data_IF_808193055447
#
_entry.id   IF_808193055447
#
_cell.length_a   1.000
_cell.length_b   1.000
_cell.length_c   1.000
_cell.angle_alpha   90.00
_cell.angle_beta   90.00
_cell.angle_gamma   90.00
#
_symmetry.space_group_name_H-M   'P 1'
#
loop_
_entity.id
_entity.type
_entity.pdbx_description
1 polymer ?
#
# COMPACT_ATOMS: atom_id res chain seq x y z
N UNK A 1 -16.87 -4.79 2.12
CA UNK A 1 -18.24 -4.01 1.59
C UNK A 1 -19.00 -2.85 2.71
N UNK A 2 -19.05 -1.57 2.31
CA UNK A 2 -19.68 -0.59 2.83
C UNK A 2 -20.66 0.16 2.38
N UNK A 3 -21.81 -0.02 2.76
CA UNK A 3 -23.57 -0.01 2.90
C UNK A 3 -23.44 1.57 3.36
N UNK A 4 -24.66 2.18 2.64
CA UNK A 4 -25.10 3.38 3.25
C UNK A 4 -25.92 2.95 4.15
N UNK A 5 -26.00 3.59 5.76
CA UNK A 5 -26.72 3.49 6.81
C UNK A 5 -27.78 3.91 6.64
N UNK A 6 -28.19 5.61 5.99
CA UNK A 6 -29.33 6.22 5.93
C UNK A 6 -28.61 6.67 4.13
N UNK A 7 -29.93 6.95 3.77
CA UNK A 7 -30.25 8.29 2.42
C UNK A 7 -29.07 9.50 2.53
N UNK A 8 -28.70 9.90 1.71
CA UNK A 8 -27.56 10.64 1.39
C UNK A 8 -26.99 10.79 0.24
N UNK A 9 -25.94 12.14 -0.05
CA UNK A 9 -25.44 11.94 -1.07
C UNK A 9 -23.86 12.13 -0.76
N UNK A 10 -22.88 12.36 -1.85
CA UNK A 10 -21.60 12.34 -2.32
C UNK A 10 -21.66 14.22 -2.09
N UNK A 11 -20.29 14.38 -1.03
CA UNK A 11 -19.60 15.92 -0.89
C UNK A 11 -18.66 16.30 -1.60
N UNK A 12 -17.67 15.17 -1.45
CA UNK A 12 -16.44 15.33 -1.89
C UNK A 12 -15.74 14.09 -2.31
N UNK A 13 -15.27 13.84 -3.17
CA UNK A 13 -14.23 12.98 -3.96
C UNK A 13 -13.00 13.35 -4.38
N UNK A 14 -12.44 12.76 -3.76
CA UNK A 14 -10.95 13.49 -4.05
C UNK A 14 -9.67 11.75 -4.11
N UNK A 15 -9.75 12.34 -5.54
CA UNK A 15 -8.64 11.27 -6.37
C UNK A 15 -7.13 11.07 -5.79
N UNK A 16 -6.28 12.12 -5.57
CA UNK A 16 -5.19 12.73 -4.74
C UNK A 16 -5.51 11.79 -3.47
N UNK A 17 -6.23 12.49 -2.45
CA UNK A 17 -6.22 11.91 -1.52
C UNK A 17 -6.90 10.46 -1.37
N UNK A 18 -7.52 9.55 -2.29
CA UNK A 18 -8.26 8.85 -2.27
C UNK A 18 -9.19 8.35 -1.25
N UNK A 19 -10.30 9.64 -1.18
CA UNK A 19 -10.99 9.77 -0.22
C UNK A 19 -12.85 10.49 -0.72
N UNK A 20 -13.33 9.72 -0.29
CA UNK A 20 -14.98 10.04 -0.50
C UNK A 20 -15.63 10.37 0.94
N UNK A 21 -16.35 11.37 0.75
CA UNK A 21 -17.11 12.05 1.97
C UNK A 21 -18.24 12.18 1.40
N UNK A 22 -19.70 11.46 2.27
CA UNK A 22 -20.37 11.14 1.89
C UNK A 22 -21.38 12.34 3.41
N UNK A 23 -22.82 12.93 2.77
CA UNK A 23 -23.96 13.09 3.97
C UNK A 23 -24.90 12.40 4.01
N UNK A 24 -25.13 11.92 4.74
CA UNK A 24 -26.63 11.59 5.16
C UNK A 24 -27.76 12.66 5.45
N UNK A 25 -29.15 12.24 5.57
CA UNK A 25 -30.32 12.93 5.26
C UNK A 25 -29.93 13.52 7.23
N UNK A 26 -29.29 12.83 8.32
CA UNK A 26 -29.53 12.95 9.36
C UNK A 26 -28.29 14.57 9.47
N UNK A 27 -28.02 14.40 8.65
CA UNK A 27 -26.78 15.58 8.85
C UNK A 27 -25.32 14.79 9.12
N UNK A 28 -24.96 13.48 9.71
CA UNK A 28 -23.59 13.13 9.85
C UNK A 28 -23.01 12.59 8.51
N UNK A 29 -22.04 13.04 8.88
CA UNK A 29 -20.52 12.75 7.67
C UNK A 29 -19.82 11.61 7.95
N UNK A 30 -19.78 10.65 6.66
CA UNK A 30 -18.65 8.99 7.02
C UNK A 30 -17.79 9.47 5.54
N UNK A 31 -16.61 9.67 6.21
CA UNK A 31 -15.42 9.22 5.34
C UNK A 31 -15.07 8.21 4.80
N UNK A 32 -14.99 7.62 3.77
CA UNK A 32 -14.40 6.57 2.78
C UNK A 32 -13.04 6.40 2.57
N UNK A 33 -12.18 5.98 2.82
CA UNK A 33 -10.70 5.59 3.02
C UNK A 33 -11.10 4.39 1.41
N UNK A 34 -10.20 5.37 0.43
CA UNK A 34 -10.16 4.32 -0.69
C UNK A 34 -8.52 3.86 -1.25
N UNK A 35 -7.72 4.38 -0.41
CA UNK A 35 -6.28 4.35 -0.06
C UNK A 35 -6.25 2.36 0.36
N UNK A 36 -4.93 2.06 0.01
CA UNK A 36 -4.46 0.57 0.05
C UNK A 36 -4.43 0.29 1.60
N UNK A 37 -5.14 -0.61 2.22
CA UNK A 37 -4.77 -0.80 3.87
C UNK A 37 -4.45 -2.16 3.87
N UNK A 38 -3.00 -2.31 4.71
CA UNK A 38 -2.83 -3.74 4.93
C UNK A 38 -3.39 -4.54 6.06
N UNK A 39 -4.01 -5.42 5.48
CA UNK A 39 -4.50 -6.40 6.89
C UNK A 39 -4.12 -7.54 6.79
N UNK A 40 -4.37 -7.85 8.20
CA UNK A 40 -3.56 -9.28 8.76
C UNK A 40 -4.50 -10.02 8.66
N UNK A 41 -4.73 -11.54 8.11
CA UNK A 41 -5.05 -12.69 8.24
C UNK A 41 -5.06 -13.24 9.64
N UNK A 42 -5.92 -13.28 10.50
CA UNK A 42 -5.74 -13.47 12.17
C UNK A 42 -5.38 -14.90 12.30
N UNK A 43 -5.57 -16.00 11.13
CA UNK A 43 -5.36 -17.66 11.49
C UNK A 43 -4.21 -17.73 10.58
N UNK A 44 -3.36 -17.28 9.71
CA UNK A 44 -2.60 -17.70 8.37
C UNK A 44 -1.30 -17.02 8.52
N UNK A 45 -1.27 -16.04 8.96
CA UNK A 45 -0.16 -14.70 8.99
C UNK A 45 0.56 -14.59 7.60
N UNK A 46 -0.22 -14.78 7.30
CA UNK A 46 -1.35 -13.57 5.59
C UNK A 46 -0.88 -12.38 6.06
N UNK A 47 -0.32 -11.34 5.07
CA UNK A 47 -0.91 -9.84 4.69
C UNK A 47 -1.32 -9.87 3.71
N UNK A 48 -2.83 -9.37 3.79
CA UNK A 48 -3.56 -8.87 2.15
C UNK A 48 -3.16 -7.46 2.35
N UNK A 49 -3.63 -7.24 1.02
CA UNK A 49 -4.05 -5.39 1.05
C UNK A 49 -5.46 -5.51 0.52
N UNK A 50 -5.78 -4.65 1.31
CA UNK A 50 -8.06 -3.80 1.42
C UNK A 50 -7.88 -3.45 0.23
N UNK A 51 -7.93 -3.33 -0.99
CA UNK A 51 -8.20 -2.50 -1.89
C UNK A 51 -9.75 -2.18 -2.20
N UNK A 52 -10.36 -0.75 -1.72
CA UNK A 52 -11.75 -0.52 -1.97
C UNK A 52 -12.22 0.21 -3.11
N UNK A 53 -12.88 0.02 -4.19
CA UNK A 53 -13.41 0.52 -4.88
C UNK A 53 -14.97 0.92 -4.79
N UNK A 54 -15.06 2.31 -5.67
CA UNK A 54 -16.33 2.70 -5.85
C UNK A 54 -16.53 2.94 -6.78
N UNK A 55 -18.14 3.35 -7.14
CA UNK A 55 -18.91 3.75 -8.61
C UNK A 55 -19.44 5.18 -8.24
N UNK A 56 -19.32 5.79 -7.16
CA UNK A 56 -19.77 7.20 -6.83
C UNK A 56 -19.56 8.40 -7.50
N UNK A 57 -19.97 9.09 -8.08
CA UNK A 57 -19.30 10.69 -8.23
C UNK A 57 -19.35 11.50 -7.87
N UNK A 58 -19.41 12.69 -7.88
CA UNK A 58 -19.15 13.94 -6.92
C UNK A 58 -20.73 14.24 -6.96
N UNK A 59 -21.21 14.28 -6.31
CA UNK A 59 -22.62 14.81 -5.67
C UNK A 59 -23.81 13.90 -6.17
N UNK A 60 -23.60 12.58 -6.35
CA UNK A 60 -24.30 11.24 -6.62
C UNK A 60 -25.07 11.69 -5.56
N UNK A 61 -26.18 10.76 -5.76
CA UNK A 61 -27.31 10.31 -4.41
C UNK A 61 -27.26 9.03 -4.07
N UNK A 62 -27.45 8.44 -3.29
CA UNK A 62 -27.68 7.29 -2.62
C UNK A 62 -29.00 7.29 -1.59
N UNK A 63 -29.30 5.64 -1.64
CA UNK A 63 -30.61 5.51 -0.57
C UNK A 63 -29.56 4.46 0.40
N UNK A 64 -30.39 4.20 1.44
CA UNK A 64 -30.47 3.37 2.44
C UNK A 64 -30.18 1.82 2.46
N UNK A 65 -28.56 1.43 2.30
CA UNK A 65 -28.26 0.02 1.94
C UNK A 65 -27.45 0.09 0.43
N UNK A 66 -27.90 1.08 -0.04
CA UNK A 66 -26.72 1.39 -1.28
C UNK A 66 -25.54 0.59 -1.24
N UNK A 67 -24.70 -0.01 -2.30
CA UNK A 67 -22.95 -0.33 -1.76
C UNK A 67 -22.42 1.28 -2.02
N UNK A 68 -21.78 1.94 -1.43
CA UNK A 68 -20.87 3.20 -1.36
C UNK A 68 -19.67 2.68 -2.13
N UNK A 69 -18.67 1.44 -1.52
CA UNK A 69 -17.41 0.95 -1.50
C UNK A 69 -17.77 -0.73 -1.62
N UNK A 70 -17.04 -1.27 -1.84
CA UNK A 70 -16.23 -2.68 -1.99
C UNK A 70 -14.98 -3.25 -1.93
N UNK A 71 -14.60 -4.21 -1.55
CA UNK A 71 -13.04 -4.78 -1.55
C UNK A 71 -13.17 -5.54 -3.76
N UNK A 72 -12.29 -4.79 -4.15
CA UNK A 72 -12.22 -5.32 -5.84
C UNK A 72 -11.81 -6.52 -6.14
N UNK A 73 -11.45 -7.24 -5.47
CA UNK A 73 -11.03 -8.61 -5.47
C UNK A 73 -12.26 -9.73 -4.98
N UNK A 74 -13.04 -9.25 -4.07
CA UNK A 74 -14.07 -10.43 -3.24
C UNK A 74 -15.24 -9.97 -4.06
N UNK A 75 -15.55 -8.72 -4.84
CA UNK A 75 -16.96 -8.81 -4.78
C UNK A 75 -16.67 -7.88 -6.22
N UNK A 76 -17.51 -8.27 -6.88
CA UNK A 76 -18.26 -7.82 -8.17
C UNK A 76 -19.64 -6.73 -8.08
N UNK A 77 -19.41 -5.94 -9.40
CA UNK A 77 -21.19 -5.37 -9.33
C UNK A 77 -21.55 -6.32 -10.36
N UNK A 78 -22.86 -6.70 -10.13
CA UNK A 78 -23.79 -7.89 -11.27
C UNK A 78 -24.12 -6.70 -12.80
N UNK A 79 -23.47 -6.34 -13.92
CA UNK A 79 -23.79 -5.80 -14.99
C UNK A 79 -25.68 -6.01 -15.41
N UNK A 80 -26.42 -6.73 -15.04
CA UNK A 80 -27.63 -6.94 -14.81
C UNK A 80 -28.50 -6.17 -13.84
N UNK A 81 -28.41 -6.47 -12.66
CA UNK A 81 -29.07 -6.11 -11.49
C UNK A 81 -28.12 -5.37 -10.45
N UNK A 82 -26.66 -4.39 -10.98
CA UNK A 82 -26.36 -3.14 -10.75
C UNK A 82 -25.55 -3.48 -9.13
N UNK A 83 -25.95 -4.59 -8.65
CA UNK A 83 -25.74 -4.95 -7.08
C UNK A 83 -24.38 -5.41 -7.27
N UNK A 84 -24.20 -5.34 -5.95
CA UNK A 84 -23.16 -5.57 -5.43
C UNK A 84 -22.54 -6.71 -4.77
N UNK A 85 -22.06 -8.04 -5.27
CA UNK A 85 -22.07 -9.66 -4.77
C UNK A 85 -20.60 -9.74 -4.67
N UNK A 86 -21.01 -10.38 -3.48
CA UNK A 86 -19.32 -11.46 -2.89
C UNK A 86 -19.34 -12.32 -3.98
N UNK A 87 -17.71 -12.74 -4.17
CA UNK A 87 -17.51 -13.76 -5.55
C UNK A 87 -16.84 -14.57 -5.23
N UNK A 88 -17.50 -15.98 -4.53
CA UNK A 88 -17.15 -17.17 -4.20
C UNK A 88 -16.39 -17.79 -5.14
N UNK A 89 -15.37 -17.66 -5.03
CA UNK A 89 -14.54 -18.67 -6.06
C UNK A 89 -14.80 -18.60 -7.65
N UNK A 90 -14.57 -19.56 -8.61
CA UNK A 90 -14.73 -19.55 -10.25
C UNK A 90 -15.93 -20.35 -10.48
N UNK A 91 -16.70 -20.38 -11.55
CA UNK A 91 -17.58 -21.48 -11.91
C UNK A 91 -17.03 -22.14 -12.83
N UNK A 92 -17.04 -23.08 -12.66
CA UNK A 92 -16.88 -23.88 -13.89
C UNK A 92 -17.26 -24.92 -14.14
N UNK A 93 -16.80 -25.93 -15.42
CA UNK A 93 -17.46 -27.10 -15.78
C UNK A 93 -16.37 -28.33 -15.27
N UNK A 94 -16.69 -28.82 -14.18
CA UNK A 94 -16.65 -30.55 -13.79
C UNK A 94 -16.91 -31.66 -14.20
N UNK A 95 -16.44 -32.45 -15.26
CA UNK A 95 -15.97 -33.48 -15.03
C UNK A 95 -15.40 -34.81 -14.10
N UNK A 96 -16.25 -35.56 -13.87
CA UNK A 96 -15.50 -37.09 -13.07
C UNK A 96 -15.33 -38.06 -13.88
N UNK A 97 -14.35 -38.43 -13.82
CA UNK A 97 -13.41 -39.28 -14.97
C UNK A 97 -12.42 -39.89 -14.25
N UNK A 98 -11.82 -40.71 -14.76
CA UNK A 98 -10.44 -41.64 -14.46
C UNK A 98 -9.20 -41.21 -15.26
N UNK A 99 -8.11 -40.98 -14.81
CA UNK A 99 -6.98 -41.15 -15.90
C UNK A 99 -6.11 -41.49 -15.42
N UNK A 100 -4.77 -41.52 -15.71
CA UNK A 100 -3.81 -42.83 -16.18
C UNK A 100 -2.76 -41.50 -15.17
N UNK A 101 -3.39 -40.01 -14.99
CA UNK A 101 -2.03 -39.34 -14.01
C UNK A 101 -3.17 -38.48 -12.83
N UNK A 102 -4.17 -39.41 -12.54
CA UNK A 102 -4.74 -39.10 -11.34
C UNK A 102 -4.76 -40.55 -10.64
N UNK A 103 -4.11 -40.00 -8.91
CA UNK A 103 -4.96 -41.31 -8.05
C UNK A 103 -5.60 -40.50 -7.02
N UNK A 104 -6.55 -41.76 -6.53
CA UNK A 104 -7.38 -41.20 -5.61
C UNK A 104 -7.87 -40.04 -5.93
N UNK A 105 -8.01 -38.93 -5.16
CA UNK A 105 -8.75 -37.25 -4.51
C UNK A 105 -8.33 -36.67 -5.81
N UNK A 106 -6.96 -36.82 -6.37
CA UNK A 106 -6.50 -35.72 -7.23
C UNK A 106 -7.61 -34.98 -8.26
N UNK A 107 -6.83 -34.09 -8.77
CA UNK A 107 -7.91 -33.14 -9.27
C UNK A 107 -6.80 -32.16 -10.57
N UNK A 108 -7.46 -32.38 -11.74
CA UNK A 108 -6.77 -31.76 -12.79
C UNK A 108 -7.52 -30.43 -12.99
N UNK A 109 -6.71 -29.00 -13.14
CA UNK A 109 -7.46 -28.25 -13.31
C UNK A 109 -6.67 -27.33 -15.09
N UNK A 110 -7.55 -26.58 -15.69
CA UNK A 110 -6.81 -25.79 -16.91
C UNK A 110 -5.63 -25.16 -16.33
N UNK A 111 -5.10 -24.50 -17.44
CA UNK A 111 -4.07 -23.41 -17.28
C UNK A 111 -4.91 -22.17 -16.65
N UNK A 112 -5.67 -21.98 -17.66
CA UNK A 112 -6.77 -20.57 -17.20
C UNK A 112 -7.27 -21.15 -15.84
N UNK A 113 -8.06 -21.78 -15.65
CA UNK A 113 -8.44 -22.04 -13.93
C UNK A 113 -7.22 -21.72 -13.06
N UNK A 114 -5.82 -22.35 -13.45
CA UNK A 114 -5.44 -21.87 -12.24
C UNK A 114 -4.54 -20.67 -12.09
N UNK A 115 -4.78 -19.81 -13.24
CA UNK A 115 -4.31 -18.25 -13.50
C UNK A 115 -5.55 -17.63 -12.70
N UNK A 116 -7.08 -17.77 -13.02
CA UNK A 116 -7.90 -17.34 -12.35
C UNK A 116 -8.16 -17.59 -10.61
N UNK A 117 -7.93 -19.08 -10.59
CA UNK A 117 -7.27 -18.82 -8.92
C UNK A 117 -5.72 -18.43 -8.31
N UNK A 118 -5.34 -17.48 -8.83
CA UNK A 118 -4.19 -16.77 -7.86
C UNK A 118 -4.45 -15.82 -7.37
N UNK A 119 -3.60 -16.02 -5.86
CA UNK A 119 -4.11 -14.96 -4.60
C UNK A 119 -2.64 -14.59 -4.63
N UNK A 120 -2.67 -12.85 -4.65
CA UNK A 120 -1.77 -11.86 -4.49
C UNK A 120 -1.85 -12.05 -2.90
N UNK A 121 -0.06 -11.83 -2.53
CA UNK A 121 0.03 -11.75 -0.50
C UNK A 121 0.90 -10.61 -0.74
N UNK A 122 1.06 -9.90 0.35
CA UNK A 122 1.50 -8.67 0.50
C UNK A 122 2.34 -9.29 1.57
N UNK A 123 4.04 -8.82 1.17
CA UNK A 123 5.07 -8.81 2.23
C UNK A 123 5.24 -7.33 2.80
N UNK A 124 5.51 -7.03 4.29
CA UNK A 124 5.91 -5.98 4.80
C UNK A 124 7.03 -6.25 4.59
N UNK A 125 7.66 -4.95 4.46
CA UNK A 125 9.26 -4.99 4.34
C UNK A 125 9.68 -3.83 5.04
N UNK A 126 10.08 -4.24 6.47
CA UNK A 126 11.17 -3.07 7.14
C UNK A 126 12.28 -2.30 6.81
N UNK A 127 12.67 -1.40 6.96
CA UNK A 127 13.87 -0.45 7.24
C UNK A 127 14.28 0.20 7.77
N UNK A 128 14.77 0.22 8.47
CA UNK A 128 15.51 1.25 9.54
C UNK A 128 16.94 1.63 9.28
N UNK A 129 16.97 3.07 8.79
CA UNK A 129 18.08 4.14 8.71
C UNK A 129 18.45 4.87 9.85
N UNK A 130 19.32 5.20 10.08
CA UNK A 130 20.32 6.42 11.30
C UNK A 130 19.83 7.81 10.60
N UNK A 131 19.26 8.82 11.71
CA UNK A 131 18.94 10.25 11.04
C UNK A 131 20.12 10.93 10.29
N UNK A 132 21.55 10.50 10.29
CA UNK A 132 22.60 10.96 9.15
C UNK A 132 22.22 10.42 7.74
N UNK A 133 21.68 9.61 7.93
CA UNK A 133 21.81 8.40 6.19
C UNK A 133 21.72 9.26 5.31
N UNK A 134 22.29 8.91 4.32
CA UNK A 134 21.54 9.97 3.03
C UNK A 134 21.04 8.94 1.95
N UNK A 135 19.92 9.06 1.87
CA UNK A 135 18.92 8.11 0.65
C UNK A 135 19.34 8.74 -0.80
N UNK A 136 19.89 7.50 -1.18
CA UNK A 136 20.33 7.96 -3.12
C UNK A 136 18.85 7.63 -3.60
N UNK A 137 18.32 6.67 -3.15
CA UNK A 137 16.93 5.88 -4.09
C UNK A 137 16.53 5.44 -2.93
N UNK A 138 15.16 5.76 -3.42
CA UNK A 138 14.03 4.88 -2.91
C UNK A 138 12.88 4.36 -4.29
N UNK A 139 12.30 3.47 -3.95
CA UNK A 139 11.49 2.80 -5.53
C UNK A 139 10.25 3.60 -4.84
N UNK A 140 9.29 3.20 -5.90
CA UNK A 140 7.76 4.57 -5.90
C UNK A 140 6.73 3.15 -5.93
N UNK A 141 5.79 3.80 -4.84
CA UNK A 141 4.67 3.29 -4.82
C UNK A 141 3.53 3.36 -6.32
N UNK A 142 3.49 1.98 -6.74
CA UNK A 142 3.11 1.18 -8.40
C UNK A 142 4.38 0.74 -8.69
N UNK A 143 5.41 1.10 -8.56
CA UNK A 143 7.01 0.23 -9.21
C UNK A 143 6.67 -1.20 -9.15
N UNK A 144 6.88 -1.91 -11.02
CA UNK A 144 7.30 -3.22 -10.59
C UNK A 144 8.39 -3.30 -10.02
N UNK A 145 8.87 -4.73 -9.31
CA UNK A 145 10.43 -4.86 -8.69
C UNK A 145 10.17 -6.36 -9.42
N UNK A 146 11.53 -6.57 -9.39
CA UNK A 146 12.18 -7.83 -9.40
C UNK A 146 12.50 -8.50 -8.06
N UNK A 147 12.99 -9.67 -8.42
CA UNK A 147 13.73 -10.40 -7.17
C UNK A 147 15.60 -9.94 -7.16
N UNK A 148 15.85 -9.05 -6.41
CA UNK A 148 17.29 -8.37 -6.13
C UNK A 148 17.23 -7.09 -6.52
N UNK A 149 16.38 -6.60 -7.03
CA UNK A 149 15.73 -5.10 -7.35
C UNK A 149 15.87 -4.35 -6.05
N UNK A 150 16.76 -2.95 -6.35
CA UNK A 150 16.61 -2.00 -5.30
C UNK A 150 15.41 -1.83 -4.52
N UNK A 151 15.01 -1.77 -3.87
CA UNK A 151 13.90 -1.10 -3.03
C UNK A 151 14.64 0.30 -2.10
N UNK A 152 15.43 0.27 -1.65
CA UNK A 152 16.45 1.46 -1.15
C UNK A 152 17.65 1.49 -1.07
N UNK A 153 17.99 2.31 -1.05
CA UNK A 153 19.55 2.86 -1.20
C UNK A 153 20.39 3.45 -0.42
N UNK A 154 21.23 3.64 0.67
CA UNK A 154 21.53 5.01 1.36
C UNK A 154 23.06 4.76 1.42
N UNK A 155 23.75 5.82 1.52
CA UNK A 155 25.46 5.88 2.05
C UNK A 155 25.09 6.35 3.70
N UNK A 156 25.94 5.48 4.39
CA UNK A 156 26.30 5.67 6.36
C UNK A 156 27.28 5.72 5.97
N UNK A 157 28.05 6.42 5.09
CA UNK A 157 29.10 7.33 5.38
C UNK A 157 29.60 8.03 6.29
N UNK A 158 27.87 9.01 6.36
CA UNK A 158 28.07 10.24 7.14
C UNK A 158 28.07 10.01 8.74
N UNK A 159 27.30 8.26 8.68
CA UNK A 159 27.57 7.89 10.43
C UNK A 159 28.17 7.75 10.85
N UNK A 160 29.21 7.25 10.48
CA UNK A 160 30.30 6.59 11.36
C UNK A 160 31.56 7.78 10.88
N UNK A 161 31.89 8.41 12.34
CA UNK A 161 33.48 9.31 12.25
C UNK A 161 34.63 8.43 12.11
N UNK A 162 34.66 7.60 12.30
CA UNK A 162 35.74 6.34 11.55
C UNK A 162 35.68 6.57 10.10
N UNK A 163 35.12 6.56 9.34
CA UNK A 163 34.77 6.66 8.07
C UNK A 163 34.85 8.04 7.43
N UNK A 164 34.25 9.52 7.98
CA UNK A 164 34.82 10.35 7.86
C UNK A 164 36.49 10.57 7.79
N UNK A 165 37.00 10.58 9.23
CA UNK A 165 38.22 10.52 9.21
C UNK A 165 39.38 9.47 8.35
N UNK A 166 38.92 8.52 7.87
CA UNK A 166 39.30 7.76 6.74
C UNK A 166 39.35 8.19 5.34
N UNK A 167 38.17 9.05 5.23
CA UNK A 167 37.87 9.85 3.90
C UNK A 167 38.80 10.89 3.81
N UNK A 168 38.88 11.60 5.46
CA UNK A 168 39.89 12.65 5.20
C UNK A 168 41.08 12.45 4.67
N UNK A 169 41.52 11.34 5.51
CA UNK A 169 43.15 10.76 5.29
C UNK A 169 43.43 10.30 3.79
N UNK A 170 42.38 9.96 3.04
CA UNK A 170 42.73 9.58 2.11
C UNK A 170 42.33 10.40 0.71
N UNK A 171 42.05 11.16 0.95
CA UNK A 171 41.81 13.19 -0.14
C UNK A 171 42.85 12.96 -1.18
N UNK A 172 43.99 12.47 -1.25
CA UNK A 172 44.59 12.37 -2.24
C UNK A 172 44.70 11.14 -3.25
N UNK A 173 43.29 10.57 -2.67
CA UNK A 173 43.62 8.80 -3.62
C UNK A 173 41.96 8.45 -4.26
N UNK A 174 41.49 8.90 -4.99
CA UNK A 174 40.79 8.79 -5.65
C UNK A 174 39.78 7.17 -5.88
N UNK A 175 40.88 6.39 -5.91
CA UNK A 175 40.47 4.90 -6.08
C UNK A 175 39.98 4.17 -4.80
N UNK A 176 40.62 4.45 -3.71
CA UNK A 176 40.88 3.82 -2.34
C UNK A 176 39.14 5.17 -1.68
N UNK A 177 39.33 6.10 -1.82
CA UNK A 177 38.34 6.61 -1.46
C UNK A 177 36.81 6.30 -2.51
N UNK A 178 36.84 5.89 -3.73
CA UNK A 178 35.36 5.06 -4.15
C UNK A 178 35.25 3.72 -3.63
N UNK A 179 36.58 2.90 -3.40
CA UNK A 179 36.62 1.65 -2.54
C UNK A 179 35.71 1.64 -1.15
N UNK A 180 36.31 3.28 -0.34
CA UNK A 180 35.70 2.83 1.11
C UNK A 180 33.87 3.49 0.88
N UNK A 181 33.36 4.34 -0.19
CA UNK A 181 32.38 5.25 -0.44
C UNK A 181 31.34 3.92 -0.48
N UNK A 182 31.86 2.89 -2.10
CA UNK A 182 30.83 1.62 -2.17
C UNK A 182 30.29 1.38 -1.31
N UNK A 183 31.88 0.21 0.06
CA UNK A 183 31.62 -0.09 0.83
C UNK A 183 30.61 0.32 2.00
N UNK A 184 30.48 1.45 2.09
CA UNK A 184 29.57 2.12 2.52
C UNK A 184 27.86 2.07 2.60
N UNK A 185 28.11 2.22 0.93
CA UNK A 185 26.50 1.76 0.48
C UNK A 185 25.99 0.32 1.13
N UNK A 186 24.43 0.65 1.80
CA UNK A 186 23.47 0.05 1.78
C UNK A 186 22.37 -0.35 0.92
N UNK A 187 22.91 -1.56 -0.02
CA UNK A 187 21.43 -1.71 -1.01
C UNK A 187 20.70 -2.89 -0.50
N UNK A 188 19.36 -2.42 -0.33
CA UNK A 188 18.45 -3.55 0.03
C UNK A 188 17.43 -3.89 -0.95
N UNK A 189 17.64 -5.14 -1.84
CA UNK A 189 17.24 -5.55 -2.91
C UNK A 189 15.86 -6.14 -2.23
N UNK A 190 14.88 -6.38 -3.26
CA UNK A 190 13.46 -7.06 -3.15
C UNK A 190 13.86 -9.13 -2.94
N UNK A 191 13.01 -9.65 -2.47
CA UNK A 191 13.04 -10.88 -2.04
C UNK A 191 12.40 -11.14 -3.40
N UNK A 192 11.20 -10.51 -3.47
CA UNK A 192 9.73 -11.16 -4.16
C UNK A 192 9.82 -10.14 -5.20
N UNK A 193 9.16 -10.95 -6.75
CA UNK A 193 8.76 -9.92 -7.80
C UNK A 193 7.13 -9.61 -7.56
N UNK A 194 7.02 -8.76 -7.63
CA UNK A 194 5.65 -7.82 -7.78
C UNK A 194 5.24 -6.51 -7.92
N UNK A 195 4.46 -5.66 -6.80
CA UNK A 195 4.40 -4.60 -7.08
C UNK A 195 4.67 -3.69 -5.93
N UNK A 196 5.10 -2.80 -5.72
CA UNK A 196 5.37 -1.76 -4.22
C UNK A 196 3.85 -1.06 -4.36
N UNK A 197 3.01 -1.88 -2.96
CA UNK A 197 1.97 -1.11 -2.93
C UNK A 197 1.95 -0.11 -2.34
N UNK A 198 2.74 0.19 -1.26
CA UNK A 198 2.52 1.37 -0.83
C UNK A 198 3.72 1.14 0.51
N UNK A 199 4.23 2.34 0.66
CA UNK A 199 5.43 3.04 1.29
C UNK A 199 4.63 4.00 2.55
N UNK A 200 5.17 3.49 3.89
CA UNK A 200 4.83 4.20 4.84
C UNK A 200 6.47 4.76 5.59
N UNK A 201 6.48 5.95 6.04
CA UNK A 201 7.80 6.62 6.68
C UNK A 201 6.94 6.97 7.92
N UNK A 202 7.88 6.46 9.05
CA UNK A 202 7.91 6.89 10.41
C UNK A 202 9.28 7.24 11.18
N UNK A 203 9.05 8.32 11.61
CA UNK A 203 10.10 9.29 12.07
C UNK A 203 10.09 9.62 12.95
N UNK A 204 11.12 8.84 14.40
CA UNK A 204 11.13 9.16 15.53
C UNK A 204 11.99 10.06 16.12
N UNK A 205 12.41 11.06 15.44
CA UNK A 205 13.65 11.98 15.47
C UNK A 205 12.78 13.28 14.54
N UNK A 206 13.16 14.90 15.29
CA UNK A 206 12.77 15.87 14.64
C UNK A 206 13.09 16.17 13.35
N UNK A 207 12.59 16.40 12.75
CA UNK A 207 12.79 17.22 11.33
C UNK A 207 14.33 17.93 10.94
N UNK A 208 14.74 18.75 11.44
CA UNK A 208 15.85 19.53 12.21
C UNK A 208 17.03 19.09 11.62
N UNK A 209 16.53 17.61 12.80
CA UNK A 209 17.95 16.75 13.19
C UNK A 209 18.51 15.89 12.15
N UNK A 210 17.40 15.57 10.83
CA UNK A 210 17.37 14.53 9.98
C UNK A 210 18.65 14.87 8.69
N UNK A 211 19.41 14.15 8.23
CA UNK A 211 19.96 14.56 6.79
C UNK A 211 18.57 15.40 5.83
N UNK A 212 19.26 16.16 4.65
CA UNK A 212 18.29 16.87 3.98
C UNK A 212 17.80 15.77 3.13
N UNK A 213 18.15 15.01 2.79
CA UNK A 213 17.55 13.77 1.53
C UNK A 213 16.62 13.12 2.83
N UNK A 214 16.74 12.40 3.96
CA UNK A 214 15.80 11.97 4.95
C UNK A 214 14.19 12.76 4.90
N UNK A 215 15.13 14.57 5.27
CA UNK A 215 14.04 15.51 5.78
C UNK A 215 12.91 15.84 4.55
N UNK A 216 13.83 15.61 3.34
CA UNK A 216 12.90 16.11 1.75
C UNK A 216 11.73 14.75 2.16
N UNK A 217 12.04 13.25 1.95
CA UNK A 217 11.42 12.42 2.34
C UNK A 217 10.35 12.27 2.81
N UNK A 218 10.80 11.96 4.34
CA UNK A 218 9.98 12.42 5.20
C UNK A 218 9.11 13.93 5.51
N UNK A 219 9.32 14.77 4.88
CA UNK A 219 8.39 16.29 4.87
C UNK A 219 6.85 15.79 3.62
N UNK A 220 7.62 15.19 2.63
CA UNK A 220 6.65 14.53 1.64
C UNK A 220 5.64 14.10 1.98
N UNK A 221 6.27 13.02 2.47
CA UNK A 221 5.10 11.94 3.47
C UNK A 221 4.20 12.09 4.23
N UNK A 222 4.95 13.09 4.90
CA UNK A 222 3.93 13.74 6.38
C UNK A 222 2.73 15.23 5.34
N UNK A 223 3.00 15.92 4.46
CA UNK A 223 2.62 16.60 3.75
C UNK A 223 1.57 15.52 2.96
N UNK A 224 1.35 14.68 2.50
CA UNK A 224 0.44 13.61 2.44
C UNK A 224 -0.70 13.43 2.77
N UNK A 225 -0.45 13.23 4.03
CA UNK A 225 -1.02 12.69 5.56
C UNK A 225 -1.52 14.22 6.03
N UNK A 226 -1.18 15.24 5.78
CA UNK A 226 -2.06 16.38 6.63
C UNK A 226 -2.99 16.63 5.14
N UNK A 227 -2.55 16.73 4.13
CA UNK A 227 -3.66 16.82 3.31
C UNK A 227 -4.86 16.42 3.36
N UNK A 228 -4.48 15.20 3.60
CA UNK A 228 -6.17 13.72 3.66
C UNK A 228 -6.19 14.55 5.19
N UNK A 229 -6.28 15.07 6.71
CA UNK A 229 -6.30 15.48 7.83
C UNK A 229 -6.91 16.49 7.39
N UNK A 230 -6.57 17.52 6.14
CA UNK A 230 -6.93 18.71 6.52
C UNK A 230 -8.63 18.60 5.63
N UNK A 231 -8.84 17.71 4.56
CA UNK A 231 -9.96 17.19 4.37
C UNK A 231 -11.26 16.65 5.12
N UNK A 232 -10.44 15.76 6.30
CA UNK A 232 -10.94 15.26 7.36
C UNK A 232 -11.69 16.00 8.44
N UNK A 233 -10.95 16.76 8.76
CA UNK A 233 -11.07 18.15 10.02
C UNK A 233 -12.38 19.13 9.39
N UNK A 234 -12.62 18.66 8.09
CA UNK A 234 -13.91 20.18 7.47
C UNK A 234 -14.86 19.13 8.35
N UNK A 235 -15.11 17.62 7.85
CA UNK A 235 -16.21 17.09 7.75
C UNK A 235 -16.47 16.67 9.67
N UNK A 236 -15.77 15.98 9.66
CA UNK A 236 -15.88 15.18 11.01
C UNK A 236 -14.77 14.69 11.68
N UNK A 237 -14.37 14.89 13.16
CA UNK A 237 -13.07 14.37 13.41
C UNK A 237 -13.45 13.70 14.23
N UNK A 238 -14.44 12.25 14.41
CA UNK A 238 -15.48 11.30 14.90
C UNK A 238 -14.73 10.29 13.88
N UNK A 239 -14.55 10.61 12.67
CA UNK A 239 -14.57 9.18 11.88
C UNK A 239 -13.18 7.99 12.22
N UNK A 240 -13.88 7.19 11.90
CA UNK A 240 -13.12 5.91 12.13
C UNK A 240 -11.53 6.06 11.21
N UNK A 241 -11.22 6.56 10.61
CA UNK A 241 -9.77 6.44 9.74
C UNK A 241 -8.88 7.70 10.73
N UNK A 242 -9.48 8.33 11.82
CA UNK A 242 -8.36 8.85 12.96
C UNK A 242 -7.99 7.93 14.22
N UNK A 243 -9.05 7.05 13.67
CA UNK A 243 -8.42 5.32 14.71
C UNK A 243 -7.48 4.71 14.35
N UNK A 244 -7.22 4.77 13.11
CA UNK A 244 -6.66 3.61 12.42
C UNK A 244 -4.72 4.24 11.65
N UNK A 245 -4.48 5.40 12.51
CA UNK A 245 -3.13 6.04 11.82
C UNK A 245 -2.19 6.72 12.67
N UNK A 246 -2.75 6.13 14.12
CA UNK A 246 -1.40 6.60 15.35
C UNK A 246 -1.27 6.04 16.21
#
# INVERSE_FOLDING_TARGET
>A
MINAEEDGKVIEYNEKAKLIVVEYKSGKHQAINLDATIVKNGGGGFSMTNRLISDLTPNATFKKGDCLAWHKDFFHKSPLTGSVRYNIGRLSKVALTSSYNTFQDSTFISEQMSEDMTTEMTFPFQVVSGKNCKVEYIVKEGDHVEVGDSLIRFDTSFEDASINELLNALSGDERLMNDVMENSRNDIGSKYAGVVEKIEIYATVELEEMSPSLRAIVKKHYDKINYKKKILDKYDKSSSIYKCGM
#
